data_IF_830638170798
#
_entry.id   IF_830638170798
#
_cell.length_a   1.000
_cell.length_b   1.000
_cell.length_c   1.000
_cell.angle_alpha   90.00
_cell.angle_beta   90.00
_cell.angle_gamma   90.00
#
_symmetry.space_group_name_H-M   'P 1'
#
loop_
_entity.id
_entity.type
_entity.pdbx_description
1 polymer ?
#
# COMPACT_ATOMS: atom_id res chain seq x y z
N UNK A 1 27.93 -7.22 8.53
CA UNK A 1 27.64 -8.59 8.18
C UNK A 1 27.89 -8.65 6.31
N UNK A 2 28.27 -10.15 6.36
CA UNK A 2 28.76 -10.38 5.17
C UNK A 2 28.23 -12.04 4.72
N UNK A 3 28.24 -11.83 3.20
CA UNK A 3 27.28 -13.34 2.48
C UNK A 3 28.25 -13.41 1.98
N UNK A 4 28.17 -14.96 1.20
CA UNK A 4 28.53 -14.83 -0.78
C UNK A 4 26.96 -14.79 -1.53
N UNK A 5 27.59 -14.90 -2.57
CA UNK A 5 26.54 -15.70 -3.68
C UNK A 5 26.39 -17.45 -4.08
N UNK A 6 25.71 -18.01 -3.92
CA UNK A 6 25.94 -19.60 -3.42
C UNK A 6 25.61 -20.16 -5.17
N UNK A 7 24.59 -19.30 -5.58
CA UNK A 7 24.14 -20.14 -7.15
C UNK A 7 24.00 -18.57 -8.22
N UNK A 8 24.07 -18.29 -9.31
CA UNK A 8 23.72 -17.91 -10.51
C UNK A 8 22.96 -18.47 -10.75
N UNK A 9 21.36 -18.02 -11.44
CA UNK A 9 20.82 -18.19 -12.13
C UNK A 9 20.12 -17.66 -13.45
N UNK A 10 19.75 -18.04 -14.08
CA UNK A 10 18.93 -17.53 -15.54
C UNK A 10 18.10 -18.61 -16.45
N UNK A 11 16.90 -17.65 -17.04
CA UNK A 11 15.82 -18.59 -17.87
C UNK A 11 15.99 -17.96 -19.46
N UNK A 12 15.36 -18.12 -19.90
CA UNK A 12 15.37 -18.07 -21.61
C UNK A 12 13.33 -17.41 -20.97
N UNK A 13 13.12 -18.31 -19.92
CA UNK A 13 11.37 -17.60 -19.79
C UNK A 13 11.08 -18.56 -18.99
N UNK A 14 10.38 -18.25 -17.72
CA UNK A 14 9.59 -19.00 -17.12
C UNK A 14 10.72 -19.65 -15.22
N UNK A 15 10.46 -20.26 -14.62
CA UNK A 15 11.14 -21.44 -13.84
C UNK A 15 10.93 -22.75 -14.24
N UNK A 16 12.02 -23.51 -13.36
CA UNK A 16 12.88 -23.51 -12.74
C UNK A 16 14.06 -22.34 -13.85
N UNK A 17 14.67 -21.46 -12.88
CA UNK A 17 16.30 -21.11 -13.86
C UNK A 17 17.08 -21.62 -13.52
N UNK A 18 18.02 -22.22 -13.95
CA UNK A 18 19.37 -22.89 -14.48
C UNK A 18 20.64 -22.29 -14.03
N UNK A 19 21.52 -23.31 -13.47
CA UNK A 19 22.85 -22.39 -13.15
C UNK A 19 23.71 -22.08 -14.25
N UNK A 20 24.15 -20.63 -13.92
CA UNK A 20 25.29 -20.48 -14.93
C UNK A 20 26.56 -20.08 -14.08
N UNK A 21 27.92 -20.35 -14.66
CA UNK A 21 29.30 -19.93 -14.09
C UNK A 21 29.44 -18.65 -13.49
N UNK A 22 28.88 -17.49 -14.61
CA UNK A 22 28.49 -16.36 -14.42
C UNK A 22 27.61 -15.43 -15.29
N UNK A 23 27.02 -14.57 -14.75
CA UNK A 23 26.43 -13.56 -15.24
C UNK A 23 26.59 -11.75 -14.98
N UNK A 24 26.37 -11.20 -16.27
CA UNK A 24 26.52 -9.49 -16.45
C UNK A 24 25.09 -9.00 -15.79
N UNK A 25 25.12 -8.15 -15.22
CA UNK A 25 24.12 -7.65 -14.70
C UNK A 25 24.26 -6.25 -15.30
N UNK A 26 22.75 -6.20 -15.89
CA UNK A 26 22.75 -4.80 -16.00
C UNK A 26 21.73 -4.18 -15.06
N UNK A 27 21.25 -3.32 -16.06
CA UNK A 27 19.84 -1.86 -14.96
C UNK A 27 18.75 -2.84 -15.26
N UNK A 28 18.10 -3.69 -15.71
CA UNK A 28 16.83 -3.98 -15.58
C UNK A 28 17.00 -5.69 -15.97
N UNK A 29 18.25 -6.56 -14.76
CA UNK A 29 18.49 -7.29 -14.60
C UNK A 29 19.99 -8.04 -15.12
N UNK A 30 19.75 -9.55 -15.05
CA UNK A 30 20.82 -10.33 -15.42
C UNK A 30 20.93 -10.75 -16.98
N UNK A 31 21.76 -10.62 -17.79
CA UNK A 31 21.55 -10.65 -19.25
C UNK A 31 21.39 -12.83 -19.71
N UNK A 32 20.29 -12.70 -20.58
CA UNK A 32 20.25 -13.88 -20.88
C UNK A 32 19.32 -14.64 -20.03
N UNK A 33 18.67 -13.57 -19.09
CA UNK A 33 17.47 -13.80 -18.24
C UNK A 33 16.62 -13.49 -18.94
N UNK A 34 15.27 -14.04 -19.29
CA UNK A 34 13.85 -14.07 -19.87
C UNK A 34 12.89 -13.89 -18.58
N UNK A 35 11.67 -12.95 -18.43
CA UNK A 35 10.52 -13.46 -18.03
C UNK A 35 9.29 -13.49 -18.93
N UNK A 36 8.48 -14.35 -17.95
CA UNK A 36 7.59 -15.01 -19.11
C UNK A 36 6.32 -14.03 -18.81
N UNK A 37 5.95 -13.12 -18.22
CA UNK A 37 5.38 -11.53 -18.20
C UNK A 37 6.33 -10.18 -17.19
N UNK A 38 6.86 -9.83 -18.62
CA UNK A 38 7.77 -9.20 -18.58
C UNK A 38 7.17 -7.74 -17.98
N UNK A 39 5.77 -7.47 -18.00
CA UNK A 39 5.02 -6.42 -17.14
C UNK A 39 4.59 -7.05 -15.58
N UNK A 40 4.66 -8.16 -15.32
CA UNK A 40 4.51 -8.46 -13.76
C UNK A 40 6.63 -8.63 -13.26
N UNK A 41 7.02 -9.33 -13.78
CA UNK A 41 7.97 -9.49 -13.19
C UNK A 41 9.18 -8.65 -14.26
N UNK A 42 10.20 -7.69 -13.71
CA UNK A 42 11.32 -7.06 -14.22
C UNK A 42 11.10 -5.57 -14.07
N UNK A 43 11.23 -4.25 -15.06
CA UNK A 43 12.01 -3.12 -14.51
C UNK A 43 12.66 -2.97 -13.54
N UNK A 44 13.44 -1.71 -13.73
CA UNK A 44 14.34 -1.14 -12.54
C UNK A 44 14.36 -1.74 -11.26
N UNK A 45 12.83 -1.79 -10.96
CA UNK A 45 12.89 -1.90 -9.51
C UNK A 45 12.95 -3.32 -9.11
N UNK A 46 12.42 -4.35 -9.68
CA UNK A 46 12.63 -5.54 -9.75
C UNK A 46 13.36 -6.11 -10.91
N UNK A 47 14.80 -5.44 -10.89
CA UNK A 47 15.72 -6.00 -11.73
C UNK A 47 16.41 -7.75 -11.53
N UNK A 48 16.50 -7.92 -10.15
CA UNK A 48 16.73 -9.17 -9.68
C UNK A 48 16.05 -9.58 -8.43
N UNK A 49 15.80 -10.94 -8.25
CA UNK A 49 15.18 -11.31 -7.59
C UNK A 49 16.48 -12.45 -6.47
N UNK A 50 16.40 -12.70 -5.24
CA UNK A 50 17.11 -12.61 -4.21
C UNK A 50 16.32 -14.00 -3.47
N UNK A 51 16.92 -14.86 -2.70
CA UNK A 51 16.77 -15.81 -1.99
C UNK A 51 17.87 -16.44 -1.29
N UNK A 52 18.04 -16.49 -0.24
CA UNK A 52 18.71 -17.39 1.16
C UNK A 52 18.70 -18.76 0.70
N UNK A 53 19.74 -19.22 0.69
CA UNK A 53 19.84 -20.56 0.60
C UNK A 53 19.23 -21.23 2.16
N UNK A 54 19.40 -20.41 3.17
CA UNK A 54 18.90 -20.91 4.96
C UNK A 54 17.92 -21.10 4.53
N UNK A 55 16.88 -20.31 3.55
CA UNK A 55 15.50 -20.06 3.60
C UNK A 55 14.90 -21.38 2.22
N UNK A 56 15.85 -21.80 1.71
CA UNK A 56 15.29 -23.21 0.76
C UNK A 56 15.47 -23.82 1.95
N UNK A 57 16.72 -24.20 2.14
CA UNK A 57 16.81 -25.22 3.22
C UNK A 57 15.79 -25.66 3.99
N UNK A 58 15.40 -24.25 5.16
CA UNK A 58 14.07 -24.24 5.82
C UNK A 58 12.62 -25.08 5.16
N UNK A 59 12.63 -24.23 3.84
CA UNK A 59 11.52 -24.90 3.08
C UNK A 59 11.51 -25.97 2.79
N UNK A 60 12.77 -26.45 2.31
CA UNK A 60 12.91 -27.77 1.92
C UNK A 60 12.82 -28.96 3.37
N UNK A 61 12.98 -28.96 4.48
CA UNK A 61 12.99 -29.54 5.59
C UNK A 61 11.25 -29.82 5.89
N UNK A 62 10.69 -28.55 5.61
CA UNK A 62 9.06 -28.98 5.68
C UNK A 62 8.60 -29.36 4.28
N UNK A 63 9.55 -30.99 3.76
CA UNK A 63 9.43 -31.17 2.63
C UNK A 63 8.72 -30.82 1.54
N UNK A 64 8.86 -29.34 1.01
CA UNK A 64 8.73 -28.54 -0.29
C UNK A 64 9.81 -29.33 -1.02
N UNK A 65 9.53 -29.30 -2.64
CA UNK A 65 10.68 -29.90 -3.78
C UNK A 65 11.39 -28.60 -4.06
N UNK A 66 12.42 -27.85 -3.05
CA UNK A 66 12.29 -26.07 -3.36
C UNK A 66 14.11 -26.52 -3.87
N UNK A 67 14.57 -26.15 -4.78
CA UNK A 67 16.32 -26.11 -4.68
C UNK A 67 16.51 -24.58 -4.98
N UNK A 68 17.70 -24.21 -5.11
CA UNK A 68 18.05 -22.78 -6.18
C UNK A 68 17.50 -22.74 -7.67
N UNK A 69 16.98 -21.60 -7.49
CA UNK A 69 16.03 -20.85 -9.20
C UNK A 69 14.81 -22.10 -9.00
N UNK A 70 14.74 -22.68 -8.48
CA UNK A 70 12.76 -23.26 -8.47
C UNK A 70 12.30 -22.24 -8.13
N UNK A 71 12.07 -21.26 -7.68
CA UNK A 71 10.88 -20.46 -7.19
C UNK A 71 11.84 -18.72 -8.09
N UNK A 72 12.18 -19.05 -9.62
CA UNK A 72 12.42 -18.07 -9.90
C UNK A 72 13.50 -17.05 -9.34
N UNK A 73 13.82 -17.25 -8.80
CA UNK A 73 15.24 -15.88 -8.29
C UNK A 73 16.44 -16.06 -8.88
N UNK A 74 17.07 -15.33 -8.88
CA UNK A 74 18.72 -14.88 -10.10
C UNK A 74 19.65 -14.69 -9.28
N UNK A 75 19.80 -14.80 -8.01
CA UNK A 75 20.83 -14.77 -6.65
C UNK A 75 20.60 -15.33 -5.74
N UNK A 76 20.75 -16.89 -5.69
CA UNK A 76 20.66 -17.47 -4.36
C UNK A 76 22.19 -17.12 -3.26
N UNK A 77 21.30 -16.44 -2.52
CA UNK A 77 22.64 -16.13 -1.57
C UNK A 77 22.61 -17.32 -0.51
N UNK A 78 24.40 -16.74 0.44
CA UNK A 78 24.18 -17.52 1.83
C UNK A 78 24.98 -17.06 2.88
N UNK A 79 24.83 -16.79 3.87
CA UNK A 79 25.03 -16.10 5.18
C UNK A 79 24.38 -14.57 5.72
N UNK A 80 22.97 -14.30 4.45
CA UNK A 80 22.48 -13.50 4.80
C UNK A 80 21.24 -13.73 4.93
N UNK A 81 20.19 -13.20 5.87
CA UNK A 81 19.18 -13.37 6.25
C UNK A 81 18.06 -12.30 5.30
N UNK A 82 17.89 -12.01 4.17
CA UNK A 82 17.83 -11.48 3.33
C UNK A 82 16.86 -10.63 3.33
N UNK A 83 15.41 -11.26 3.60
CA UNK A 83 13.87 -10.91 3.59
C UNK A 83 13.58 -10.23 4.94
N UNK A 84 15.08 -10.52 6.17
CA UNK A 84 14.69 -9.96 7.17
C UNK A 84 15.91 -8.13 7.53
N UNK A 85 16.51 -7.94 5.90
CA UNK A 85 17.01 -6.96 5.96
C UNK A 85 15.86 -5.88 5.60
N UNK A 86 15.97 -4.46 6.12
CA UNK A 86 14.94 -3.07 5.67
C UNK A 86 14.83 -3.29 4.05
N UNK A 87 14.29 -2.66 3.24
CA UNK A 87 14.25 -2.18 1.82
C UNK A 87 15.21 -0.56 1.70
N UNK A 88 15.74 -1.04 0.90
CA UNK A 88 16.42 0.42 0.39
C UNK A 88 18.31 -0.19 1.18
N UNK A 89 18.40 -1.67 2.03
CA UNK A 89 19.29 -1.75 2.14
C UNK A 89 20.18 -2.35 0.82
N UNK A 90 21.70 -1.91 0.97
CA UNK A 90 22.63 -1.64 -0.08
C UNK A 90 23.02 -3.42 -0.46
N UNK A 91 23.56 -4.06 -1.05
CA UNK A 91 24.21 -5.24 -1.43
C UNK A 91 25.87 -5.08 -2.33
N UNK A 92 26.57 -4.84 -1.79
CA UNK A 92 27.67 -4.85 -2.66
C UNK A 92 28.29 -5.94 -3.20
N UNK A 93 28.51 -6.42 -4.11
CA UNK A 93 28.42 -8.04 -4.46
C UNK A 93 29.48 -8.47 -5.57
N UNK A 94 30.72 -8.83 -5.48
CA UNK A 94 31.89 -9.39 -6.02
C UNK A 94 32.46 -7.71 -6.27
N UNK A 95 33.27 -7.51 -6.95
CA UNK A 95 34.04 -6.11 -7.49
C UNK A 95 33.73 -4.99 -7.61
N UNK A 96 32.28 -5.11 -8.82
CA UNK A 96 31.45 -3.88 -8.88
C UNK A 96 30.04 -4.20 -8.70
N UNK A 97 29.16 -5.10 -8.82
CA UNK A 97 28.23 -5.15 -8.38
C UNK A 97 27.25 -4.29 -7.43
N UNK A 98 26.47 -3.18 -7.70
CA UNK A 98 25.66 -2.73 -6.47
C UNK A 98 23.92 -2.59 -6.53
N UNK A 99 24.32 -3.49 -5.61
CA UNK A 99 22.22 -3.46 -5.54
C UNK A 99 21.76 -2.87 -4.60
N UNK A 100 20.55 -2.64 -4.41
CA UNK A 100 19.14 -2.46 -3.15
C UNK A 100 18.04 -2.54 -3.40
N UNK A 101 17.68 -3.67 -2.11
CA UNK A 101 16.79 -4.34 -1.90
C UNK A 101 15.64 -3.44 -2.10
N UNK A 102 14.42 -3.64 -3.05
CA UNK A 102 13.48 -3.05 -3.47
C UNK A 102 12.09 -2.95 -2.95
N UNK A 103 11.99 -4.57 -2.72
CA UNK A 103 10.59 -5.34 -1.63
C UNK A 103 10.49 -6.21 -2.17
N UNK A 104 9.89 -7.14 -0.90
CA UNK A 104 9.61 -8.65 -0.96
C UNK A 104 9.13 -9.19 -2.58
N UNK A 105 8.96 -10.25 -3.17
CA UNK A 105 8.87 -11.00 -4.04
C UNK A 105 7.55 -12.16 -3.66
N UNK A 106 6.09 -11.43 -3.61
CA UNK A 106 5.36 -12.45 -3.25
C UNK A 106 5.05 -14.01 -4.21
N UNK A 107 4.52 -14.69 -3.16
CA UNK A 107 4.02 -15.88 -4.27
C UNK A 107 3.19 -15.80 -5.16
N UNK A 108 3.34 -16.66 -6.07
CA UNK A 108 2.71 -16.32 -7.71
C UNK A 108 2.66 -17.60 -7.88
N UNK A 109 1.23 -18.64 -8.72
CA UNK A 109 0.93 -19.47 -8.96
C UNK A 109 1.90 -20.30 -10.01
N UNK A 110 2.46 -19.50 -10.52
CA UNK A 110 3.65 -19.71 -11.23
C UNK A 110 4.93 -20.51 -10.95
N UNK A 111 5.16 -20.50 -9.49
CA UNK A 111 5.80 -21.11 -8.48
C UNK A 111 5.41 -22.43 -7.59
N UNK A 112 4.09 -22.35 -7.24
CA UNK A 112 3.03 -23.13 -6.71
C UNK A 112 3.38 -24.58 -6.93
N UNK A 113 4.06 -25.13 -8.10
CA UNK A 113 4.12 -26.83 -8.43
C UNK A 113 5.78 -27.02 -7.60
N UNK A 114 5.89 -25.92 -7.07
CA UNK A 114 7.07 -26.68 -6.06
C UNK A 114 6.94 -26.89 -4.75
N UNK A 115 5.68 -26.66 -4.51
CA UNK A 115 5.10 -26.40 -2.72
C UNK A 115 4.17 -27.68 -2.44
N UNK A 116 4.50 -28.41 -2.21
CA UNK A 116 3.03 -29.52 -1.86
C UNK A 116 1.82 -28.84 -1.52
N UNK A 117 0.78 -29.53 -1.98
CA UNK A 117 0.14 -28.87 -2.42
C UNK A 117 -0.46 -27.77 -3.03
N UNK A 118 0.69 -27.57 -3.55
CA UNK A 118 0.42 -25.82 -4.19
C UNK A 118 0.59 -24.78 -3.04
N UNK A 119 1.25 -24.79 -1.86
CA UNK A 119 1.11 -23.63 -1.07
C UNK A 119 2.12 -23.18 -1.27
N UNK A 120 2.26 -22.43 -2.33
CA UNK A 120 3.24 -21.12 -2.20
C UNK A 120 3.50 -20.23 -1.29
N UNK A 121 2.30 -20.28 -0.04
CA UNK A 121 2.65 -18.80 0.87
C UNK A 121 3.53 -19.46 2.05
N UNK A 122 3.87 -20.76 1.67
CA UNK A 122 5.01 -20.44 2.55
C UNK A 122 6.18 -19.84 2.15
N UNK A 123 6.44 -19.46 1.28
CA UNK A 123 7.88 -18.28 1.02
C UNK A 123 7.01 -16.70 0.93
N UNK A 124 5.81 -16.59 1.75
CA UNK A 124 4.63 -15.33 1.55
C UNK A 124 5.95 -14.67 3.30
N UNK A 125 6.27 -13.41 2.45
CA UNK A 125 6.87 -12.38 3.79
C UNK A 125 6.12 -12.28 4.95
N UNK A 126 4.86 -12.18 4.69
CA UNK A 126 3.81 -12.05 5.67
C UNK A 126 3.38 -13.16 6.63
N UNK A 127 3.86 -13.95 6.16
CA UNK A 127 3.58 -15.79 6.97
C UNK A 127 5.08 -16.46 7.44
N UNK A 128 5.81 -16.23 7.04
CA UNK A 128 7.41 -16.35 6.84
C UNK A 128 8.68 -15.92 6.63
N UNK A 129 8.57 -14.41 7.24
CA UNK A 129 9.44 -13.48 7.17
C UNK A 129 10.65 -13.43 6.95
N UNK A 130 11.24 -15.00 7.29
CA UNK A 130 12.65 -15.54 7.19
C UNK A 130 12.90 -16.08 6.17
N UNK A 131 11.75 -16.61 4.77
CA UNK A 131 11.76 -17.29 4.00
C UNK A 131 11.32 -16.62 2.93
N UNK A 132 11.42 -15.67 2.78
CA UNK A 132 10.78 -14.80 1.63
C UNK A 132 11.87 -14.69 0.46
N UNK A 133 11.50 -14.23 -0.87
CA UNK A 133 11.79 -13.76 -2.02
C UNK A 133 12.32 -12.25 -1.82
N UNK A 134 13.41 -11.30 -2.25
CA UNK A 134 13.65 -10.26 -2.35
C UNK A 134 13.79 -9.60 -3.97
N UNK A 135 13.10 -8.39 -4.14
CA UNK A 135 13.60 -7.99 -5.37
C UNK A 135 14.82 -6.77 -5.42
N UNK A 136 15.66 -7.02 -6.24
CA UNK A 136 16.41 -5.73 -5.34
C UNK A 136 16.89 -4.93 -7.05
N UNK A 137 17.15 -3.91 -7.26
CA UNK A 137 17.31 -2.48 -8.02
C UNK A 137 18.50 -3.03 -8.43
N UNK A 138 19.41 -2.69 -9.63
CA UNK A 138 20.94 -2.58 -9.97
C UNK A 138 21.26 -0.94 -9.68
N UNK A 139 22.18 -0.60 -8.72
CA UNK A 139 22.77 0.65 -8.94
C UNK A 139 23.99 0.90 -9.67
N UNK A 140 24.57 -0.49 -9.44
CA UNK A 140 25.99 -0.57 -9.97
C UNK A 140 26.15 -1.96 -11.25
N UNK A 141 26.17 -1.84 -12.08
CA UNK A 141 26.51 -2.95 -13.30
C UNK A 141 27.64 -3.39 -12.93
N UNK A 142 27.74 -5.23 -13.91
CA UNK A 142 29.25 -5.66 -13.74
C UNK A 142 28.86 -7.15 -13.84
N UNK A 143 29.45 -7.79 -13.45
CA UNK A 143 29.48 -9.71 -13.50
C UNK A 143 29.64 -10.47 -12.16
N UNK A 144 28.54 -11.11 -12.02
CA UNK A 144 28.39 -11.99 -10.40
C UNK A 144 28.97 -12.87 -10.95
N UNK A 145 29.38 -13.79 -10.10
CA UNK A 145 29.83 -15.39 -10.02
C UNK A 145 29.02 -16.23 -8.84
N UNK A 146 28.78 -17.40 -8.48
CA UNK A 146 28.92 -17.95 -7.44
C UNK A 146 30.50 -17.44 -6.91
N UNK A 147 30.22 -17.43 -5.24
CA UNK A 147 31.58 -17.46 -4.37
C UNK A 147 31.58 -16.03 -4.20
N UNK A 148 31.13 -14.92 -4.98
CA UNK A 148 31.39 -13.95 -4.94
C UNK A 148 31.00 -13.10 -3.53
N UNK A 149 31.92 -12.56 -2.32
CA UNK A 149 31.48 -12.02 -1.61
C UNK A 149 30.23 -10.59 -1.76
N UNK A 150 29.29 -11.03 -0.81
CA UNK A 150 28.79 -10.05 -0.74
C UNK A 150 28.50 -8.56 0.52
N UNK A 151 28.43 -7.95 0.65
CA UNK A 151 28.94 -7.17 1.56
C UNK A 151 27.71 -6.46 1.79
N UNK A 152 26.52 -6.36 3.19
CA UNK A 152 25.77 -5.71 3.43
C UNK A 152 25.79 -4.11 3.85
N UNK A 153 25.83 -3.20 3.19
CA UNK A 153 25.66 -1.58 4.11
C UNK A 153 24.10 -0.97 4.05
N UNK A 154 24.55 -0.08 5.04
CA UNK A 154 23.14 0.48 5.34
C UNK A 154 22.34 1.12 3.96
N UNK A 155 21.00 1.65 3.91
CA UNK A 155 20.05 2.08 3.42
C UNK A 155 20.78 3.47 3.56
N UNK A 156 20.63 4.13 1.63
CA UNK A 156 21.38 5.63 1.73
C UNK A 156 20.00 6.41 2.17
N UNK A 157 19.98 7.79 3.13
CA UNK A 157 19.23 8.41 3.38
C UNK A 157 18.30 8.73 2.20
N UNK A 158 18.73 8.79 0.93
CA UNK A 158 17.56 9.42 -0.15
C UNK A 158 17.49 7.93 -1.08
N UNK A 159 17.60 7.00 -0.27
CA UNK A 159 17.02 5.71 -1.30
C UNK A 159 15.88 6.00 -1.96
N UNK A 160 15.67 6.04 -2.76
CA UNK A 160 14.33 5.48 -3.81
C UNK A 160 13.52 4.23 -3.77
N UNK A 161 14.16 3.40 -3.22
CA UNK A 161 13.72 1.95 -2.87
C UNK A 161 13.35 1.94 -1.69
N UNK A 162 13.39 2.64 -0.60
CA UNK A 162 13.24 3.15 0.64
C UNK A 162 11.84 3.86 0.51
N UNK A 163 11.83 5.12 -0.18
CA UNK A 163 10.45 6.14 -0.47
C UNK A 163 9.22 5.10 -1.16
N UNK A 164 9.48 4.29 -2.16
CA UNK A 164 8.66 3.33 -2.48
C UNK A 164 8.14 2.12 -1.64
N UNK A 165 9.01 1.51 -1.11
CA UNK A 165 8.82 0.59 -0.04
C UNK A 165 7.61 1.35 1.31
N UNK A 166 8.04 2.67 1.45
CA UNK A 166 7.03 3.16 2.25
C UNK A 166 5.64 3.60 1.26
N UNK A 167 5.70 3.75 0.41
CA UNK A 167 4.57 4.51 -0.54
C UNK A 167 3.77 2.83 -0.64
N UNK A 168 4.19 1.95 -0.93
CA UNK A 168 3.75 0.70 -0.61
C UNK A 168 3.05 -0.08 0.59
N UNK A 169 3.67 0.73 1.96
CA UNK A 169 2.71 0.13 2.83
C UNK A 169 1.81 0.98 3.09
N UNK A 170 2.04 2.11 2.79
CA UNK A 170 0.91 3.39 3.43
C UNK A 170 -0.36 2.71 2.19
N UNK A 171 0.00 3.01 1.11
CA UNK A 171 -0.85 2.52 -0.03
C UNK A 171 -2.15 1.04 0.48
N UNK A 172 -1.18 0.45 0.83
CA UNK A 172 -1.40 -0.85 1.33
C UNK A 172 -2.71 -0.79 2.71
N UNK A 173 -2.16 0.34 3.69
CA UNK A 173 -3.04 0.50 4.73
C UNK A 173 -4.30 1.42 4.22
N UNK A 174 -4.10 2.18 3.14
CA UNK A 174 -5.51 2.98 3.01
C UNK A 174 -6.53 2.25 2.19
N UNK A 175 -5.64 1.26 0.61
CA UNK A 175 -6.35 0.25 0.67
C UNK A 175 -7.29 -0.57 1.09
N UNK A 176 -6.93 -0.92 2.48
CA UNK A 176 -7.46 -2.12 3.33
C UNK A 176 -8.60 -0.89 4.13
N UNK A 177 -8.27 -0.11 4.56
CA UNK A 177 -9.66 0.58 4.65
C UNK A 177 -10.54 1.16 3.81
N UNK A 178 -10.58 0.87 2.42
CA UNK A 178 -11.35 1.42 1.65
C UNK A 178 -12.04 -0.14 1.20
N UNK A 179 -11.73 -1.26 1.15
CA UNK A 179 -12.01 -2.37 1.28
C UNK A 179 -12.57 -2.98 2.15
N UNK A 180 -12.72 -2.39 3.69
CA UNK A 180 -13.02 -2.73 4.59
C UNK A 180 -14.55 -1.76 4.74
N UNK A 181 -14.77 -0.17 4.05
CA UNK A 181 -15.55 0.09 3.86
C UNK A 181 -16.37 -0.15 2.96
N UNK A 182 -15.95 -0.58 1.64
CA UNK A 182 -17.20 -1.01 0.53
C UNK A 182 -17.77 -2.69 1.11
N UNK A 183 -17.39 -3.29 2.12
CA UNK A 183 -17.23 -4.49 2.65
C UNK A 183 -18.79 -4.44 3.65
N UNK A 184 -18.25 -2.79 3.88
CA UNK A 184 -19.52 -2.35 5.14
C UNK A 184 -20.71 -2.13 4.22
N UNK A 185 -20.85 -1.58 3.45
CA UNK A 185 -21.43 -1.14 2.23
C UNK A 185 -22.50 -2.17 1.75
N UNK A 186 -21.61 -3.44 1.40
CA UNK A 186 -22.19 -4.58 0.46
C UNK A 186 -23.04 -5.50 1.98
N UNK A 187 -22.69 -5.39 2.80
CA UNK A 187 -23.05 -6.07 4.29
C UNK A 187 -24.59 -5.21 4.86
N UNK A 188 -24.41 -4.15 4.55
CA UNK A 188 -26.10 -3.20 4.64
C UNK A 188 -26.91 -3.24 3.12
N UNK A 189 -26.34 -4.36 2.55
CA UNK A 189 -26.80 -4.74 1.48
C UNK A 189 -27.26 -3.85 0.29
N UNK A 190 -26.00 -2.75 0.37
CA UNK A 190 -26.21 -1.80 -1.26
C UNK A 190 -25.38 -2.61 -2.51
N UNK A 191 -25.47 -2.54 -3.41
CA UNK A 191 -25.06 -2.88 -4.67
C UNK A 191 -23.58 -2.31 -4.80
N UNK A 192 -22.62 -3.06 -4.69
CA UNK A 192 -21.43 -2.82 -4.67
C UNK A 192 -20.71 -4.15 -4.83
N UNK A 193 -19.86 -3.79 -5.93
CA UNK A 193 -19.04 -5.09 -6.51
C UNK A 193 -17.67 -4.73 -6.08
N UNK A 194 -17.41 -5.90 -5.33
CA UNK A 194 -15.53 -5.79 -4.99
C UNK A 194 -14.88 -6.13 -5.89
N UNK A 195 -13.40 -6.09 -6.30
CA UNK A 195 -12.63 -6.72 -6.60
C UNK A 195 -11.38 -6.27 -5.77
N UNK A 196 -10.95 -7.58 -4.88
CA UNK A 196 -9.70 -7.87 -4.43
C UNK A 196 -9.21 -8.94 -4.92
N UNK A 197 -8.03 -8.39 -5.42
CA UNK A 197 -6.71 -9.46 -5.69
C UNK A 197 -5.41 -8.92 -4.81
N UNK A 198 -5.30 -8.92 -3.82
CA UNK A 198 -4.13 -8.29 -3.01
C UNK A 198 -3.73 -7.12 -2.92
N UNK A 199 -3.01 -6.53 -3.61
CA UNK A 199 -2.57 -5.11 -3.80
C UNK A 199 -3.53 -4.18 -5.18
N UNK A 200 -4.31 -5.24 -5.73
CA UNK A 200 -5.58 -4.39 -6.53
C UNK A 200 -6.76 -4.32 -5.60
N UNK A 201 -6.97 -3.34 -5.52
CA UNK A 201 -8.28 -3.33 -5.00
C UNK A 201 -9.63 -2.40 -5.98
N UNK A 202 -10.47 -2.67 -6.45
CA UNK A 202 -11.49 -2.09 -6.50
C UNK A 202 -13.02 -2.20 -6.59
N UNK A 203 -13.97 -0.96 -6.06
CA UNK A 203 -14.99 -0.88 -6.38
C UNK A 203 -16.30 -0.46 -7.47
N UNK A 204 -17.45 -0.74 -7.31
CA UNK A 204 -18.72 -0.39 -8.68
C UNK A 204 -19.65 -0.55 -7.96
N UNK A 205 -20.36 0.53 -8.04
CA UNK A 205 -21.68 0.19 -7.50
C UNK A 205 -22.75 1.22 -8.16
N UNK A 206 -23.48 0.47 -9.35
CA UNK A 206 -24.46 1.33 -10.15
C UNK A 206 -25.50 2.23 -9.21
N UNK A 207 -25.68 2.63 -8.02
CA UNK A 207 -26.59 2.95 -7.16
C UNK A 207 -25.60 4.07 -6.64
N UNK A 208 -24.21 4.02 -6.39
CA UNK A 208 -23.99 4.91 -5.56
C UNK A 208 -22.92 5.52 -6.90
N UNK A 209 -23.16 6.71 -7.18
CA UNK A 209 -22.31 7.59 -7.99
C UNK A 209 -21.42 8.46 -7.28
N UNK A 210 -20.15 9.06 -7.99
CA UNK A 210 -18.93 9.31 -7.57
C UNK A 210 -17.91 8.50 -7.28
N UNK A 211 -16.88 8.78 -7.10
CA UNK A 211 -15.37 8.19 -6.79
C UNK A 211 -15.75 7.21 -5.41
N UNK A 212 -16.32 7.35 -4.36
CA UNK A 212 -16.25 6.76 -3.37
C UNK A 212 -16.57 5.18 -3.32
N UNK A 213 -17.35 4.87 -4.46
CA UNK A 213 -17.88 3.77 -4.93
C UNK A 213 -17.51 3.15 -6.26
N UNK A 214 -16.90 4.06 -6.87
CA UNK A 214 -16.61 3.49 -8.10
C UNK A 214 -14.82 3.61 -8.36
N UNK A 215 -13.83 3.16 -7.58
CA UNK A 215 -12.50 3.87 -7.27
C UNK A 215 -11.71 2.40 -7.49
N UNK A 216 -10.69 2.26 -8.12
CA UNK A 216 -9.60 1.29 -8.03
C UNK A 216 -8.12 2.10 -7.55
N UNK A 217 -7.44 0.99 -6.46
CA UNK A 217 -5.88 1.08 -6.07
C UNK A 217 -5.19 0.06 -6.68
N UNK A 218 -4.40 0.36 -6.51
CA UNK A 218 -3.15 -0.74 -6.51
C UNK A 218 -2.40 -0.43 -8.37
N UNK A 219 -2.60 0.46 -9.04
CA UNK A 219 -2.25 0.71 -10.41
C UNK A 219 -0.61 0.82 -10.55
N UNK A 220 0.12 1.74 -9.32
CA UNK A 220 1.45 1.85 -9.45
C UNK A 220 2.22 0.63 -8.62
N UNK A 221 1.45 -0.63 -8.46
CA UNK A 221 1.95 -1.74 -8.54
C UNK A 221 1.89 -2.89 -9.16
N UNK A 222 0.79 -2.87 -10.27
CA UNK A 222 0.23 -3.68 -10.66
C UNK A 222 -0.55 -2.96 -11.82
N UNK A 223 0.47 -1.99 -12.75
CA UNK A 223 -0.51 -1.17 -13.61
C UNK A 223 -0.68 -2.57 -14.80
N UNK A 224 -0.42 -3.75 -14.75
CA UNK A 224 -1.09 -4.31 -15.98
C UNK A 224 -2.81 -5.04 -15.40
N UNK A 225 -3.09 -4.51 -14.35
CA UNK A 225 -4.62 -4.92 -13.96
C UNK A 225 -5.70 -4.08 -14.83
N UNK A 226 -5.11 -3.26 -15.33
CA UNK A 226 -6.00 -2.07 -15.91
C UNK A 226 -7.18 -2.52 -16.71
N UNK A 227 -6.88 -3.38 -17.51
CA UNK A 227 -7.94 -4.39 -18.15
C UNK A 227 -8.75 -5.04 -17.16
N UNK A 228 -8.63 -5.36 -16.36
CA UNK A 228 -9.90 -6.22 -15.04
C UNK A 228 -10.84 -5.12 -14.42
N UNK A 229 -9.93 -4.28 -14.84
CA UNK A 229 -10.22 -2.69 -13.49
C UNK A 229 -11.80 -2.16 -14.54
N UNK A 230 -11.41 -1.84 -15.73
CA UNK A 230 -12.02 -1.39 -16.93
C UNK A 230 -13.40 -1.94 -17.41
N UNK A 231 -13.13 -3.64 -17.13
CA UNK A 231 -13.65 -4.64 -17.01
C UNK A 231 -15.15 -4.31 -16.09
N UNK A 232 -14.90 -4.03 -15.01
CA UNK A 232 -15.64 -4.21 -13.50
C UNK A 232 -16.39 -3.34 -14.01
N UNK A 233 -15.84 -2.37 -14.44
CA UNK A 233 -16.61 -0.63 -14.28
C UNK A 233 -17.45 -0.81 -15.91
N UNK A 234 -17.02 -1.49 -16.66
CA UNK A 234 -18.04 -1.91 -17.63
C UNK A 234 -19.21 -2.59 -17.52
N UNK A 235 -18.89 -3.86 -16.95
CA UNK A 235 -19.87 -4.80 -16.52
C UNK A 235 -20.94 -4.33 -15.41
N UNK A 236 -20.55 -3.64 -14.82
CA UNK A 236 -21.36 -2.36 -13.56
C UNK A 236 -21.98 -1.21 -14.24
N UNK A 237 -21.87 -1.36 -16.43
CA UNK A 237 -22.11 0.27 -16.58
C UNK A 237 -21.97 1.56 -15.63
N UNK A 238 -21.30 1.80 -15.17
CA UNK A 238 -20.71 2.78 -14.28
C UNK A 238 -19.52 3.43 -14.57
N UNK A 239 -18.76 4.89 -14.89
CA UNK A 239 -17.82 5.25 -14.68
C UNK A 239 -17.04 5.06 -13.38
N UNK A 240 -15.83 4.43 -13.83
CA UNK A 240 -14.97 4.98 -12.11
C UNK A 240 -13.79 5.48 -12.13
N UNK A 241 -13.04 5.53 -11.34
CA UNK A 241 -11.83 6.09 -11.12
C UNK A 241 -10.61 5.26 -10.79
N UNK A 242 -9.14 5.38 -11.43
CA UNK A 242 -7.99 4.69 -11.16
C UNK A 242 -7.30 5.61 -10.28
N UNK A 243 -6.65 5.59 -9.20
CA UNK A 243 -5.96 6.51 -8.10
C UNK A 243 -4.44 5.69 -8.90
N UNK A 244 -3.67 6.85 -9.81
CA UNK A 244 -2.35 6.75 -10.10
C UNK A 244 -1.15 7.69 -9.95
N UNK A 245 -0.22 7.88 -9.95
CA UNK A 245 0.59 9.20 -9.81
C UNK A 245 0.33 10.32 -10.48
N UNK A 246 0.10 11.97 -10.39
CA UNK A 246 -0.02 12.48 -10.66
C UNK A 246 0.87 12.96 -11.97
N UNK A 247 2.16 12.50 -12.28
CA UNK A 247 3.65 12.44 -13.20
C UNK A 247 3.43 10.93 -13.92
N UNK A 248 2.59 10.13 -13.58
CA UNK A 248 2.68 8.87 -14.26
C UNK A 248 1.15 8.29 -14.28
N UNK A 249 0.72 9.00 -15.58
CA UNK A 249 -0.64 8.39 -15.92
C UNK A 249 -0.55 6.88 -16.09
N UNK A 250 -2.01 6.35 -15.78
CA UNK A 250 -2.13 5.01 -16.38
C UNK A 250 -2.20 4.45 -17.60
N UNK A 251 -2.26 5.46 -18.53
CA UNK A 251 -2.22 5.49 -19.96
C UNK A 251 -2.19 6.54 -20.37
N UNK A 252 -1.59 6.85 -21.90
CA UNK A 252 -1.30 7.66 -23.26
C UNK A 252 -2.47 8.66 -23.08
N UNK A 253 -2.74 10.01 -22.94
CA UNK A 253 -3.49 10.99 -22.96
C UNK A 253 -4.53 11.09 -21.82
N UNK A 254 -4.26 10.13 -20.42
CA UNK A 254 -4.85 10.17 -19.49
C UNK A 254 -4.89 11.37 -18.44
N UNK A 255 -6.28 12.28 -18.53
CA UNK A 255 -5.99 13.42 -17.61
C UNK A 255 -6.89 13.62 -16.24
N UNK A 256 -5.72 13.25 -15.38
CA UNK A 256 -5.93 13.04 -14.11
C UNK A 256 -6.76 14.68 -13.60
N UNK A 257 -8.02 14.26 -12.86
CA UNK A 257 -9.05 14.95 -12.22
C UNK A 257 -8.67 15.68 -11.13
N UNK A 258 -8.70 14.83 -9.83
CA UNK A 258 -8.36 15.24 -8.27
C UNK A 258 -7.02 14.90 -8.28
N UNK A 259 -6.64 16.11 -7.34
CA UNK A 259 -5.06 15.95 -7.35
C UNK A 259 -4.94 15.42 -5.94
N UNK A 260 -4.75 14.95 -5.21
CA UNK A 260 -4.47 14.40 -3.45
C UNK A 260 -2.84 14.09 -3.03
N UNK A 261 -2.19 14.85 -2.05
CA UNK A 261 -1.28 14.63 -1.31
C UNK A 261 -1.10 13.37 -0.45
N UNK A 262 -0.33 12.40 -0.74
CA UNK A 262 -0.33 11.84 0.29
C UNK A 262 0.86 12.02 1.57
N UNK A 263 0.20 12.60 2.61
CA UNK A 263 0.77 12.76 3.56
C UNK A 263 1.21 11.84 4.86
N UNK A 264 2.79 11.95 5.24
CA UNK A 264 3.31 10.82 6.46
C UNK A 264 4.06 10.99 7.12
N UNK A 265 4.08 10.75 8.71
CA UNK A 265 5.31 11.13 9.23
C UNK A 265 5.49 9.76 10.58
N UNK A 266 5.94 10.10 11.55
CA UNK A 266 6.29 9.36 12.10
C UNK A 266 5.15 9.96 13.88
N UNK A 267 4.48 9.16 14.55
CA UNK A 267 3.69 9.75 15.46
C UNK A 267 4.15 10.43 15.96
N UNK A 268 5.28 10.20 16.80
CA UNK A 268 6.01 11.22 17.54
C UNK A 268 6.11 12.41 16.90
N UNK A 269 6.64 12.76 15.84
CA UNK A 269 6.42 14.60 14.88
C UNK A 269 5.48 14.92 15.37
N UNK A 270 3.76 14.25 15.24
CA UNK A 270 3.11 14.75 15.14
C UNK A 270 2.74 15.15 16.77
N UNK A 271 3.31 14.17 17.51
CA UNK A 271 3.09 14.57 19.41
C UNK A 271 3.84 15.79 19.83
N UNK A 272 4.84 15.94 18.96
CA UNK A 272 5.95 16.58 19.41
C UNK A 272 5.29 18.22 18.93
N UNK A 273 4.89 18.34 17.75
CA UNK A 273 4.21 19.87 17.24
C UNK A 273 2.62 19.85 18.09
N UNK A 274 1.93 18.71 18.86
CA UNK A 274 0.35 18.94 19.11
C UNK A 274 0.73 20.52 20.29
N UNK A 275 -0.35 21.48 20.28
CA UNK A 275 -1.28 21.97 21.04
C UNK A 275 -2.14 21.51 22.04
N UNK A 276 -2.04 22.13 23.30
CA UNK A 276 -3.15 22.01 24.21
C UNK A 276 -4.58 22.00 23.32
N UNK A 277 -5.61 21.32 23.56
CA UNK A 277 -6.54 21.47 23.13
C UNK A 277 -7.69 22.82 23.06
N UNK A 278 -8.24 23.17 21.89
CA UNK A 278 -8.65 24.94 22.64
C UNK A 278 -9.74 24.66 23.01
N UNK A 279 -9.94 25.93 23.53
CA UNK A 279 -11.01 26.34 24.77
C UNK A 279 -12.00 26.15 23.90
N UNK A 280 -13.31 25.23 25.50
CA UNK A 280 -14.73 24.83 25.45
C UNK A 280 -14.61 23.15 24.56
N UNK A 281 -13.48 22.81 23.78
CA UNK A 281 -13.24 22.01 22.52
C UNK A 281 -12.82 20.52 23.83
N UNK A 282 -13.79 19.60 23.38
CA UNK A 282 -13.56 17.92 24.25
C UNK A 282 -13.66 17.30 22.78
N UNK A 283 -13.10 16.56 23.30
CA UNK A 283 -12.79 14.73 21.83
C UNK A 283 -13.21 13.83 23.17
N UNK A 284 -14.17 12.73 22.31
CA UNK A 284 -14.05 11.52 22.61
C UNK A 284 -14.42 10.47 21.77
N UNK A 285 -14.37 9.30 22.20
CA UNK A 285 -14.13 7.94 21.46
C UNK A 285 -16.09 7.83 21.10
N UNK A 286 -16.17 7.60 19.92
CA UNK A 286 -17.71 7.08 19.76
C UNK A 286 -17.38 5.50 20.19
N UNK A 287 -18.63 5.22 20.77
CA UNK A 287 -18.41 3.56 20.78
C UNK A 287 -19.22 3.15 19.75
N UNK A 288 -18.97 2.26 19.49
CA UNK A 288 -19.70 1.83 18.38
C UNK A 288 -20.78 0.16 18.79
N UNK A 289 -21.04 0.36 19.85
CA UNK A 289 -22.40 0.00 20.02
C UNK A 289 -23.54 0.89 20.71
N UNK A 290 -22.78 2.16 20.42
CA UNK A 290 -23.84 3.35 20.78
C UNK A 290 -24.18 4.02 19.80
N UNK A 291 -25.46 3.29 19.04
CA UNK A 291 -26.32 4.18 18.23
C UNK A 291 -26.32 5.49 17.68
N UNK A 292 -26.49 6.11 19.14
CA UNK A 292 -26.83 7.68 19.17
C UNK A 292 -25.27 8.37 18.66
N UNK A 293 -24.29 7.78 19.38
CA UNK A 293 -22.98 8.57 19.40
C UNK A 293 -22.17 7.86 17.45
N UNK A 294 -22.38 6.83 16.79
CA UNK A 294 -22.51 6.66 15.66
C UNK A 294 -23.24 7.67 14.49
N UNK A 295 -24.55 7.36 15.03
CA UNK A 295 -25.59 8.34 14.32
C UNK A 295 -24.88 9.90 14.14
N UNK A 296 -24.69 10.68 15.30
CA UNK A 296 -24.32 11.95 15.46
C UNK A 296 -22.76 11.81 14.60
N UNK A 297 -22.14 10.99 14.33
CA UNK A 297 -21.01 11.41 13.82
C UNK A 297 -20.68 10.92 12.26
N UNK A 298 -21.77 10.09 11.80
CA UNK A 298 -22.73 10.39 10.59
C UNK A 298 -22.65 11.53 10.14
N UNK A 299 -23.54 11.98 10.82
CA UNK A 299 -24.69 13.08 10.40
C UNK A 299 -23.54 14.57 10.19
N UNK A 300 -22.71 14.53 10.53
CA UNK A 300 -21.63 15.33 11.27
C UNK A 300 -20.80 15.61 9.56
N UNK A 301 -20.58 14.22 9.73
CA UNK A 301 -19.48 13.42 8.19
C UNK A 301 -20.21 14.19 6.92
N UNK A 302 -21.35 14.01 7.10
CA UNK A 302 -22.52 14.10 5.82
C UNK A 302 -22.38 15.62 5.74
N UNK A 303 -22.84 16.04 6.79
CA UNK A 303 -23.08 17.69 6.53
C UNK A 303 -21.96 18.19 6.51
N UNK A 304 -20.87 17.94 7.00
CA UNK A 304 -19.77 18.61 6.68
C UNK A 304 -19.17 18.26 5.17
N UNK A 305 -19.24 17.77 4.95
CA UNK A 305 -18.85 17.48 3.25
C UNK A 305 -19.66 17.59 2.23
N UNK A 306 -21.04 18.23 2.62
CA UNK A 306 -22.30 18.76 1.86
C UNK A 306 -22.86 17.22 1.23
N UNK A 307 -22.53 16.14 1.78
CA UNK A 307 -22.47 14.76 1.04
C UNK A 307 -24.63 14.62 0.85
N UNK A 308 -24.95 14.37 -0.73
CA UNK A 308 -26.34 14.55 -1.07
C UNK A 308 -26.52 12.98 -1.19
N UNK A 309 -27.95 12.81 -1.21
CA UNK A 309 -28.49 11.24 -1.07
C UNK A 309 -28.29 11.02 -2.98
N UNK A 310 -27.95 10.02 -3.56
CA UNK A 310 -28.35 8.28 -2.66
C UNK A 310 -27.14 8.23 -1.61
N UNK A 311 -25.72 9.30 -1.61
CA UNK A 311 -24.53 8.71 -0.82
C UNK A 311 -24.93 8.98 0.67
N UNK A 312 -25.28 10.47 1.14
CA UNK A 312 -26.08 10.52 2.39
C UNK A 312 -27.03 8.81 3.29
N UNK A 313 -28.03 8.69 2.08
CA UNK A 313 -28.46 7.46 3.10
C UNK A 313 -28.00 6.16 3.23
N UNK A 314 -26.79 5.81 1.74
CA UNK A 314 -26.12 4.96 1.95
C UNK A 314 -24.93 4.96 2.89
N UNK A 315 -24.66 6.35 3.68
CA UNK A 315 -23.66 6.51 4.74
C UNK A 315 -24.45 6.26 5.99
N UNK A 316 -25.64 6.20 6.27
CA UNK A 316 -26.64 6.24 7.62
C UNK A 316 -27.06 5.09 7.40
N UNK A 317 -26.89 3.90 6.51
CA UNK A 317 -27.17 2.43 6.31
C UNK A 317 -25.77 1.70 6.62
N UNK A 318 -24.48 2.04 6.08
CA UNK A 318 -23.82 1.06 6.62
C UNK A 318 -22.49 1.85 7.41
N UNK A 319 -22.77 3.10 7.81
CA UNK A 319 -21.90 3.57 8.93
C UNK A 319 -21.73 3.07 10.24
N UNK A 320 -22.72 2.08 10.88
CA UNK A 320 -23.26 1.33 12.10
C UNK A 320 -22.27 0.51 11.67
N UNK A 321 -21.92 -0.36 10.62
CA UNK A 321 -21.38 -1.62 10.44
C UNK A 321 -19.78 -1.60 10.26
N UNK A 322 -19.84 -0.11 9.52
CA UNK A 322 -18.09 -0.02 9.81
C UNK A 322 -17.69 0.61 10.85
N UNK A 323 -18.73 1.23 11.68
CA UNK A 323 -17.68 1.55 12.82
C UNK A 323 -17.52 0.35 13.94
N UNK A 324 -18.05 -0.88 13.28
CA UNK A 324 -18.02 -1.78 14.41
C UNK A 324 -16.90 -2.72 13.26
N UNK A 325 -16.42 -2.44 12.15
CA UNK A 325 -15.14 -3.18 11.34
C UNK A 325 -14.14 -2.57 12.39
N UNK A 326 -13.69 -4.27 12.22
CA UNK A 326 -12.21 -4.22 13.10
C UNK A 326 -10.72 -3.29 12.15
N UNK A 327 -9.92 -2.50 12.99
CA UNK A 327 -9.52 -1.41 12.73
C UNK A 327 -9.87 -0.12 12.44
N UNK A 328 -11.50 0.00 12.36
CA UNK A 328 -12.15 1.35 12.18
C UNK A 328 -12.03 2.15 14.16
N UNK A 329 -11.68 3.45 14.26
CA UNK A 329 -11.30 3.80 15.61
C UNK A 329 -12.30 5.55 14.92
N UNK A 330 -13.17 5.56 15.78
CA UNK A 330 -14.17 6.79 15.09
C UNK A 330 -14.38 7.85 16.86
N UNK A 331 -13.91 9.02 16.46
CA UNK A 331 -13.67 9.80 17.50
C UNK A 331 -15.14 11.58 16.67
N UNK A 332 -15.61 11.77 18.17
CA UNK A 332 -16.14 13.26 18.19
C UNK A 332 -15.35 14.42 18.85
N UNK A 333 -15.77 15.36 18.08
CA UNK A 333 -14.89 16.79 19.10
C UNK A 333 -16.31 17.62 19.25
N UNK A 334 -16.70 17.96 20.15
CA UNK A 334 -17.56 19.24 21.16
C UNK A 334 -17.16 20.26 21.21
N UNK A 335 -18.02 21.38 20.74
CA UNK A 335 -17.70 22.73 21.53
C UNK A 335 -18.55 23.13 22.00
N UNK A 336 -18.28 23.68 22.80
CA UNK A 336 -19.45 24.49 24.20
C UNK A 336 -20.20 23.12 24.67
N UNK A 337 -20.14 21.90 24.54
CA UNK A 337 -21.10 20.65 24.85
C UNK A 337 -21.54 19.98 23.56
N UNK A 338 -21.68 20.43 22.62
CA UNK A 338 -22.18 20.95 21.12
C UNK A 338 -21.24 19.87 20.09
N UNK A 339 -21.70 18.43 19.90
CA UNK A 339 -20.89 18.19 18.68
C UNK A 339 -20.69 18.36 17.29
N UNK A 340 -19.26 18.95 17.07
CA UNK A 340 -19.43 19.55 15.87
C UNK A 340 -18.31 19.20 14.51
N UNK A 341 -17.39 18.17 15.16
CA UNK A 341 -16.28 17.61 14.59
C UNK A 341 -16.44 15.93 14.32
N UNK A 342 -16.43 15.34 13.52
CA UNK A 342 -15.85 14.02 13.48
C UNK A 342 -14.49 13.52 12.75
N UNK A 343 -14.16 12.12 13.07
CA UNK A 343 -13.01 12.10 12.12
C UNK A 343 -12.60 9.91 12.46
N UNK A 344 -12.29 9.91 11.71
CA UNK A 344 -11.83 8.46 11.29
C UNK A 344 -10.64 8.08 11.50
N UNK A 345 -10.18 6.96 11.87
CA UNK A 345 -8.63 6.39 11.96
C UNK A 345 -9.04 4.74 11.74
N UNK A 346 -8.13 4.50 10.74
CA UNK A 346 -8.14 3.02 10.41
C UNK A 346 -6.47 2.04 10.74
N UNK A 347 -6.45 1.24 11.41
CA UNK A 347 -5.16 1.23 11.85
C UNK A 347 -4.60 -0.26 11.44
N UNK A 348 -3.66 -0.71 10.91
CA UNK A 348 -3.23 -2.25 10.22
C UNK A 348 -1.22 -1.93 10.02
N UNK A 349 -0.94 -3.02 10.44
CA UNK A 349 0.67 -3.16 10.16
C UNK A 349 1.48 -1.86 11.03
N UNK A 350 1.01 -1.63 12.29
CA UNK A 350 1.21 -0.42 12.85
C UNK A 350 1.34 1.05 12.49
N UNK A 351 0.68 1.08 11.09
CA UNK A 351 0.52 2.64 10.90
C UNK A 351 -1.55 3.06 10.86
N UNK A 352 -1.49 4.35 11.29
CA UNK A 352 -2.46 4.83 11.02
C UNK A 352 -2.86 5.74 10.20
N UNK A 353 -4.07 5.28 9.41
CA UNK A 353 -4.49 6.03 8.31
C UNK A 353 -5.68 6.76 8.84
N UNK A 354 -5.52 8.50 8.20
CA UNK A 354 -6.66 9.08 9.44
C UNK A 354 -7.71 9.45 7.75
N UNK A 355 -8.66 8.93 8.27
CA UNK A 355 -9.81 8.98 7.39
C UNK A 355 -10.85 9.94 7.61
N UNK A 356 -12.38 10.55 7.18
CA UNK A 356 -13.02 11.23 7.67
C UNK A 356 -13.10 12.34 8.41
N UNK A 357 -12.16 13.08 8.20
CA UNK A 357 -11.75 14.54 8.69
C UNK A 357 -12.58 15.40 9.03
N UNK A 358 -13.84 15.39 9.62
CA UNK A 358 -14.77 16.65 9.07
C UNK A 358 -15.43 17.56 10.65
N UNK A 359 -15.22 19.01 10.04
CA UNK A 359 -15.63 20.11 10.93
C UNK A 359 -16.82 20.66 9.99
N UNK A 360 -17.88 20.73 11.08
CA UNK A 360 -19.04 21.37 11.21
C UNK A 360 -18.70 22.61 10.23
N UNK A 361 -19.28 23.51 9.50
CA UNK A 361 -18.89 24.89 8.87
C UNK A 361 -18.55 26.07 9.73
N UNK A 362 -19.72 26.06 10.63
CA UNK A 362 -19.74 26.91 12.07
C UNK A 362 -18.71 27.11 13.18
N UNK A 363 -17.75 25.77 13.02
CA UNK A 363 -17.26 25.46 13.89
C UNK A 363 -15.44 25.54 13.28
N UNK A 364 -15.54 26.00 12.16
CA UNK A 364 -14.07 25.89 11.25
C UNK A 364 -13.45 27.11 11.94
N UNK A 365 -12.23 26.84 11.44
CA UNK A 365 -10.89 28.02 12.45
C UNK A 365 -10.76 28.27 13.74
N UNK A 366 -10.87 27.41 14.64
CA UNK A 366 -10.97 27.14 15.96
C UNK A 366 -9.84 25.83 16.30
N UNK A 367 -9.02 25.28 15.16
CA UNK A 367 -8.37 24.81 15.56
C UNK A 367 -8.71 23.16 15.69
N UNK A 368 -9.92 22.93 15.83
CA UNK A 368 -10.59 21.56 15.73
C UNK A 368 -9.74 20.29 15.41
N UNK A 369 -9.87 20.56 13.84
CA UNK A 369 -9.04 19.38 13.28
C UNK A 369 -8.21 18.97 13.59
N UNK A 370 -6.77 20.27 14.12
CA UNK A 370 -5.24 19.85 14.54
C UNK A 370 -5.67 19.14 15.57
N UNK A 371 -6.53 19.69 16.66
CA UNK A 371 -6.49 18.97 17.56
C UNK A 371 -7.39 17.46 17.64
N UNK A 372 -7.92 16.70 16.61
CA UNK A 372 -8.58 15.32 16.31
C UNK A 372 -7.06 14.87 15.62
N UNK A 373 -7.17 15.23 15.18
CA UNK A 373 -5.20 14.58 14.52
C UNK A 373 -4.37 14.45 15.28
N UNK A 374 -3.96 15.16 16.73
CA UNK A 374 -3.12 15.44 17.59
C UNK A 374 -3.28 13.86 18.32
N UNK A 375 -5.08 13.90 18.65
CA UNK A 375 -5.71 12.82 19.69
C UNK A 375 -5.98 11.82 19.27
N UNK A 376 -5.77 11.34 17.66
CA UNK A 376 -6.03 10.21 16.77
C UNK A 376 -4.40 9.84 16.94
N UNK A 377 -3.16 10.38 16.69
CA UNK A 377 -2.25 10.15 16.77
C UNK A 377 -1.42 9.74 18.50
N UNK A 378 -1.69 10.44 18.99
CA UNK A 378 -1.82 9.74 20.46
C UNK A 378 -2.72 8.33 20.72
N UNK A 379 -4.11 7.93 20.47
CA UNK A 379 -4.66 6.98 20.50
C UNK A 379 -4.01 5.69 20.16
N UNK A 380 -3.21 6.13 18.13
CA UNK A 380 -2.78 5.12 17.93
C UNK A 380 -0.86 4.97 18.30
N UNK A 381 -0.51 5.89 19.00
CA UNK A 381 0.82 5.55 19.72
C UNK A 381 0.62 4.72 20.69
N UNK A 382 -0.47 4.90 21.91
CA UNK A 382 -0.73 4.24 22.97
C UNK A 382 -1.04 2.79 22.49
N UNK A 383 -1.79 2.55 21.61
CA UNK A 383 -2.30 1.21 20.51
C UNK A 383 -0.61 0.59 19.90
N UNK A 384 0.51 1.10 19.86
CA UNK A 384 1.99 0.70 19.50
C UNK A 384 2.28 0.87 18.15
N UNK A 385 0.77 1.73 17.50
CA UNK A 385 1.54 2.00 16.04
C UNK A 385 2.58 2.92 16.09
N UNK A 386 3.33 2.97 14.97
CA UNK A 386 4.54 4.13 15.06
C UNK A 386 4.75 5.11 13.32
N UNK A 387 3.51 5.23 12.76
CA UNK A 387 3.07 6.02 11.59
C UNK A 387 2.12 6.28 11.33
N UNK A 388 2.20 7.65 11.12
CA UNK A 388 0.44 8.16 10.79
C UNK A 388 0.54 8.59 9.19
N UNK A 389 -0.32 8.29 8.38
CA UNK A 389 -0.80 8.75 7.01
C UNK A 389 -1.82 9.47 7.14
N UNK A 390 -2.07 10.53 5.99
CA UNK A 390 -3.78 11.03 5.69
C UNK A 390 -3.34 11.52 4.01
N UNK A 391 -4.55 11.55 3.63
CA UNK A 391 -4.52 11.95 2.30
C UNK A 391 -5.83 13.48 2.03
N UNK A 392 -4.88 14.25 1.43
CA UNK A 392 -6.17 15.89 1.66
C UNK A 392 -5.50 16.22 0.00
N UNK A 393 -6.34 17.16 -0.86
CA UNK A 393 -6.34 17.63 -1.88
C UNK A 393 -5.49 18.49 -1.62
N UNK A 394 -4.15 18.61 -2.33
CA UNK A 394 -3.56 19.50 -2.66
C UNK A 394 -3.81 21.34 -1.98
N UNK A 395 -3.10 22.01 -1.34
CA UNK A 395 -3.90 23.52 -1.26
C UNK A 395 -4.55 23.57 -1.04
N UNK A 396 -5.11 22.78 -0.01
CA UNK A 396 -6.28 22.87 0.94
C UNK A 396 -5.81 23.41 2.35
N UNK A 397 -6.86 23.50 2.89
CA UNK A 397 -6.90 23.95 4.48
C UNK A 397 -6.33 22.69 5.55
N UNK A 398 -7.06 21.53 5.05
CA UNK A 398 -6.46 20.10 5.44
C UNK A 398 -5.53 19.81 5.47
N UNK A 399 -4.71 19.70 3.74
CA UNK A 399 -3.40 20.06 3.76
C UNK A 399 -2.42 20.60 4.81
N UNK A 400 -2.55 22.01 4.78
CA UNK A 400 -1.71 22.92 5.94
C UNK A 400 -2.13 22.39 6.97
N UNK A 401 -3.32 21.95 7.52
CA UNK A 401 -3.27 21.35 8.67
C UNK A 401 -2.45 20.23 9.26
N UNK A 402 -2.50 19.08 8.03
CA UNK A 402 -1.27 18.01 8.36
C UNK A 402 -0.13 18.70 8.34
N UNK A 403 0.67 19.63 7.56
CA UNK A 403 1.81 20.02 7.66
C UNK A 403 2.68 20.58 9.06
N UNK A 404 1.47 21.62 9.52
CA UNK A 404 1.79 22.14 10.36
C UNK A 404 1.77 20.93 11.60
N UNK A 405 1.62 19.98 11.61
CA UNK A 405 1.99 19.04 12.70
C UNK A 405 2.74 17.62 11.83
N UNK A 406 3.75 18.00 11.26
CA UNK A 406 4.90 17.92 10.68
C UNK A 406 4.67 16.94 9.85
N UNK A 407 3.95 16.59 9.18
CA UNK A 407 3.67 15.32 8.18
C UNK A 407 3.73 15.78 7.04
N UNK A 408 4.85 15.47 6.42
CA UNK A 408 5.08 15.57 4.98
C UNK A 408 4.27 14.78 3.78
N UNK A 409 4.20 15.84 2.68
CA UNK A 409 3.59 15.48 1.62
C UNK A 409 4.46 14.66 0.64
N UNK A 410 4.76 12.97 0.38
CA UNK A 410 5.80 11.96 0.21
C UNK A 410 5.09 11.76 -1.19
N UNK A 411 4.01 11.84 -1.60
CA UNK A 411 3.47 11.63 -2.89
C UNK A 411 2.47 12.44 -3.22
N UNK A 412 2.57 12.84 -5.17
CA UNK A 412 0.99 13.28 -5.16
C UNK A 412 0.53 12.57 -6.28
N UNK A 413 -1.11 11.41 -6.17
CA UNK A 413 -1.56 11.50 -6.68
C UNK A 413 -2.92 12.07 -7.80
N UNK A 414 -3.50 11.36 -8.48
CA UNK A 414 -4.76 12.01 -9.15
C UNK A 414 -6.01 10.58 -9.48
N UNK A 415 -7.19 11.26 -9.21
CA UNK A 415 -8.00 10.25 -9.99
C UNK A 415 -8.23 10.21 -11.73
N UNK A 416 -7.81 9.21 -12.06
CA UNK A 416 -8.29 9.11 -13.78
C UNK A 416 -9.26 8.32 -14.19
N UNK A 417 -10.32 9.19 -14.34
CA UNK A 417 -11.60 8.62 -15.24
C UNK A 417 -11.32 7.83 -16.06
N UNK A 418 -12.23 6.45 -15.86
CA UNK A 418 -12.36 5.46 -16.86
C UNK A 418 -13.65 5.47 -17.50
N UNK A 419 -13.90 5.98 -18.65
CA UNK A 419 -15.58 5.74 -19.24
C UNK A 419 -16.29 4.33 -19.47
N UNK A 420 -17.40 3.66 -19.23
CA UNK A 420 -17.65 2.69 -19.16
C UNK A 420 -17.59 1.82 -20.77
N UNK A 421 -17.70 3.27 -22.11
CA UNK A 421 -17.72 2.64 -22.94
C UNK A 421 -15.97 2.98 -23.57
N UNK A 422 -15.14 3.45 -23.21
CA UNK A 422 -14.10 2.95 -23.15
C UNK A 422 -13.22 1.64 -23.92
N UNK A 423 -12.74 1.70 -25.29
CA UNK A 423 -12.34 0.37 -25.40
C UNK A 423 -11.19 -0.19 -24.65
N UNK A 424 -11.43 -1.60 -24.01
CA UNK A 424 -10.22 -1.84 -23.67
C UNK A 424 -8.78 -2.02 -24.30
N UNK A 425 -7.88 -1.53 -23.79
CA UNK A 425 -6.69 -1.36 -24.12
C UNK A 425 -6.36 -2.75 -24.15
N UNK A 426 -5.70 -3.23 -25.82
CA UNK A 426 -5.11 -4.80 -25.75
C UNK A 426 -3.93 -4.76 -24.86
N UNK A 427 -3.84 -6.31 -24.22
CA UNK A 427 -2.77 -6.44 -23.31
C UNK A 427 -1.61 -7.12 -23.59
#
# INVERSE_FOLDING_TARGET
>A
MNGRVAQVNISPGGVPKAAVAEARVGRLGLHGDAHHHDHVHGGPHRAVALLGLEAIERVRADGHAIAPGAVGENLTTAGIELSLLPVGTRLAVGDSVLLELSSPAGPCDVIKDVFVGGKSGRISILLHPSDSRMYARVLAEGVVRPGDRITVLPPAPDSEAAVHAELDLLDSVERDAWLTLWGAAATAGLDVRILDRGELAAAASPGLPGSIFNRAFGMRQIPIALPEVERLYRDAGVAGWVVAGADEPPWDGAVGEELTGVYATAIDDVLARAAPLPPGVTIRNVDPEDDRSVAAWVEIFVTAFAIEDPLAEAWRRFGPILARSKGEHWLLAALDGHDVAAAATFTRRRVAWLGGGAVLPEARGRGIQRALIAERARQCADAGNRKITATADVDTVSARNLEALGMRRIWTRALYRVDPARPTMPA
#
